data_IF_117493484194
#
_entry.id   IF_117493484194
#
_cell.length_a   1.000
_cell.length_b   1.000
_cell.length_c   1.000
_cell.angle_alpha   90.00
_cell.angle_beta   90.00
_cell.angle_gamma   90.00
#
_symmetry.space_group_name_H-M   'P 1'
#
loop_
_entity.id
_entity.type
_entity.pdbx_description
1 polymer ?
#
# COMPACT_ATOMS: atom_id res chain seq x y z
N UNK A 1 -25.10 -9.49 3.84
CA UNK A 1 -25.14 -8.35 4.24
C UNK A 1 -24.15 -7.68 3.73
N UNK A 2 -24.19 -6.44 2.65
CA UNK A 2 -22.72 -6.07 2.68
C UNK A 2 -23.18 -4.34 3.19
N UNK A 3 -22.06 -4.12 3.41
CA UNK A 3 -21.94 -2.60 3.76
C UNK A 3 -22.11 -2.27 5.31
N UNK A 4 -21.44 -1.07 5.95
CA UNK A 4 -21.20 -0.85 7.02
C UNK A 4 -21.65 -1.44 8.48
N UNK A 5 -23.40 -1.68 8.19
CA UNK A 5 -23.84 -2.61 9.14
C UNK A 5 -23.82 -4.10 9.05
N UNK A 6 -22.84 -4.42 8.15
CA UNK A 6 -22.40 -5.98 8.30
C UNK A 6 -21.14 -6.38 8.67
N UNK A 7 -20.28 -5.25 8.24
CA UNK A 7 -19.15 -5.30 9.12
C UNK A 7 -19.31 -4.72 10.61
N UNK A 8 -20.20 -4.47 11.06
CA UNK A 8 -20.32 -4.06 12.78
C UNK A 8 -21.23 -5.01 13.31
N UNK A 9 -21.93 -6.02 12.64
CA UNK A 9 -22.35 -7.45 13.29
C UNK A 9 -21.30 -8.44 13.27
N UNK A 10 -20.60 -7.98 12.62
CA UNK A 10 -19.10 -9.22 12.57
C UNK A 10 -18.44 -9.24 13.53
N UNK A 11 -17.96 -7.53 13.68
CA UNK A 11 -16.38 -7.45 14.34
C UNK A 11 -16.75 -6.23 14.78
N UNK A 12 -17.53 -5.79 15.06
CA UNK A 12 -18.23 -4.23 16.02
C UNK A 12 -17.87 -3.15 15.93
N UNK A 13 -18.04 -2.12 16.78
CA UNK A 13 -17.57 -0.71 16.48
C UNK A 13 -16.66 -0.53 16.89
N UNK A 14 -15.83 -1.56 18.01
CA UNK A 14 -14.96 -0.84 18.58
C UNK A 14 -13.62 -1.07 17.03
N UNK A 15 -14.13 -2.42 16.28
CA UNK A 15 -13.35 -3.26 15.40
C UNK A 15 -13.01 -1.54 14.25
N UNK A 16 -14.46 -1.01 13.73
CA UNK A 16 -14.53 0.29 13.69
C UNK A 16 -13.47 1.51 13.25
N UNK A 17 -13.54 1.84 14.57
CA UNK A 17 -12.74 2.45 15.57
C UNK A 17 -11.30 2.48 14.82
N UNK A 18 -11.11 1.22 15.23
CA UNK A 18 -9.39 0.86 15.38
C UNK A 18 -9.27 0.44 13.96
N UNK A 19 -10.24 1.00 12.94
CA UNK A 19 -9.71 0.27 11.80
C UNK A 19 -9.53 2.13 11.05
N UNK A 20 -10.32 2.65 11.49
CA UNK A 20 -10.48 4.24 11.23
C UNK A 20 -9.32 4.71 11.61
N UNK A 21 -8.56 4.64 13.27
CA UNK A 21 -7.38 4.89 13.62
C UNK A 21 -6.25 4.91 13.42
N UNK A 22 -6.34 3.15 12.56
CA UNK A 22 -5.00 2.65 11.56
C UNK A 22 -4.95 3.44 10.70
N UNK A 23 -6.08 3.53 9.84
CA UNK A 23 -5.81 4.91 8.30
C UNK A 23 -5.22 6.11 8.72
N UNK A 24 -6.21 6.56 9.88
CA UNK A 24 -5.62 7.96 10.20
C UNK A 24 -3.92 7.87 10.54
N UNK A 25 -3.33 6.92 11.42
CA UNK A 25 -2.45 6.51 11.20
C UNK A 25 -0.76 6.26 10.50
N UNK A 26 -1.79 5.27 9.27
CA UNK A 26 -0.80 5.06 8.43
C UNK A 26 -0.77 6.06 6.98
N UNK A 27 -1.88 7.49 7.22
CA UNK A 27 -1.91 8.40 6.47
C UNK A 27 -1.33 9.44 6.92
N UNK A 28 -1.04 9.93 8.05
CA UNK A 28 0.15 10.44 8.77
C UNK A 28 1.46 10.06 8.35
N UNK A 29 1.71 8.85 8.90
CA UNK A 29 3.25 8.21 8.22
C UNK A 29 3.30 8.80 7.02
N UNK A 30 2.01 7.99 6.12
CA UNK A 30 2.90 8.64 4.95
C UNK A 30 3.31 9.73 4.11
N UNK A 31 2.29 11.30 5.04
CA UNK A 31 2.80 11.93 4.52
C UNK A 31 4.13 12.78 5.20
N UNK A 32 4.69 11.92 5.84
CA UNK A 32 5.80 12.84 7.02
C UNK A 32 7.24 11.52 5.84
N UNK A 33 6.80 10.48 5.41
CA UNK A 33 7.93 9.43 5.33
C UNK A 33 7.18 8.95 3.81
N UNK A 34 6.41 8.97 3.05
CA UNK A 34 6.20 9.04 1.84
C UNK A 34 5.00 7.43 0.95
N UNK A 35 5.62 6.32 1.88
CA UNK A 35 5.08 5.31 1.23
C UNK A 35 4.45 4.21 2.82
N UNK A 36 4.39 4.70 3.96
CA UNK A 36 4.04 3.77 5.14
C UNK A 36 3.02 3.44 5.30
N UNK A 37 1.66 4.11 4.58
CA UNK A 37 0.33 3.48 4.67
C UNK A 37 -0.14 2.48 5.22
N UNK A 38 0.67 1.67 3.55
CA UNK A 38 0.05 0.19 3.51
C UNK A 38 0.65 -0.46 5.19
N UNK A 39 1.62 -0.17 5.50
CA UNK A 39 2.62 -1.24 6.38
C UNK A 39 2.05 -0.64 7.78
N UNK A 40 1.85 0.74 8.06
CA UNK A 40 0.67 0.87 9.69
C UNK A 40 -0.71 0.72 9.74
N UNK A 41 -1.35 0.54 8.30
CA UNK A 41 -2.58 0.43 8.63
C UNK A 41 -3.11 -1.05 8.67
N UNK A 42 -2.07 -1.69 7.37
CA UNK A 42 -1.95 -3.10 7.30
C UNK A 42 -2.25 -3.69 8.60
N UNK A 43 -1.28 -3.52 9.44
CA UNK A 43 -0.47 -3.97 11.14
C UNK A 43 -1.44 -3.47 11.93
N UNK A 44 -2.24 -2.65 11.97
CA UNK A 44 -2.84 -2.18 12.92
C UNK A 44 -4.54 -2.97 12.59
N UNK A 45 -4.99 -2.95 11.32
CA UNK A 45 -6.24 -3.38 11.23
C UNK A 45 -5.74 -5.24 11.23
N UNK A 46 -4.39 -5.60 10.86
CA UNK A 46 -4.90 -7.02 10.88
C UNK A 46 -4.42 -7.68 11.79
N UNK A 47 -4.15 -6.83 13.05
CA UNK A 47 -3.91 -7.44 14.30
C UNK A 47 -5.24 -8.17 15.26
N UNK A 48 -6.66 -7.52 14.52
CA UNK A 48 -7.63 -7.62 15.41
C UNK A 48 -9.09 -7.97 13.66
N UNK A 49 -8.40 -8.20 12.73
CA UNK A 49 -9.37 -8.30 11.16
C UNK A 49 -8.08 -9.69 10.71
N UNK A 50 -9.37 -10.33 9.80
CA UNK A 50 -8.66 -11.32 8.90
C UNK A 50 -7.64 -10.54 7.85
N UNK A 51 -7.02 -11.36 7.18
CA UNK A 51 -6.01 -10.45 6.66
C UNK A 51 -6.65 -10.27 5.16
N UNK A 52 -7.45 -10.69 4.79
CA UNK A 52 -8.47 -10.10 3.52
C UNK A 52 -9.15 -9.78 3.55
N UNK A 53 -9.54 -8.92 5.00
CA UNK A 53 -10.64 -8.15 5.00
C UNK A 53 -9.94 -6.73 5.39
N UNK A 54 -8.04 -6.79 5.86
CA UNK A 54 -7.85 -5.62 6.34
C UNK A 54 -7.42 -5.51 4.92
N UNK A 55 -7.03 -6.05 3.99
CA UNK A 55 -6.05 -5.61 2.89
C UNK A 55 -7.31 -5.03 1.94
N UNK A 56 -8.81 -5.53 1.86
CA UNK A 56 -9.50 -5.25 1.09
C UNK A 56 -10.14 -3.48 1.56
N UNK A 57 -9.90 -3.46 2.93
CA UNK A 57 -10.19 -2.37 3.33
C UNK A 57 -8.97 -1.04 3.11
N UNK A 58 -7.61 -1.56 2.80
CA UNK A 58 -6.74 -0.63 2.17
C UNK A 58 -6.39 -0.75 0.90
N UNK A 59 -7.47 -0.97 -0.16
CA UNK A 59 -7.43 -1.11 -1.71
C UNK A 59 -7.52 0.34 -1.87
N UNK A 60 -9.19 0.69 -1.42
CA UNK A 60 -9.70 2.32 -1.76
C UNK A 60 -9.14 2.79 -1.33
N UNK A 61 -8.71 3.14 0.03
CA UNK A 61 -8.39 4.25 0.33
C UNK A 61 -6.86 4.64 -0.35
N UNK A 62 -6.09 3.61 -0.66
CA UNK A 62 -5.06 3.60 -1.25
C UNK A 62 -4.55 3.82 -2.29
N UNK A 63 -5.95 3.63 -3.70
CA UNK A 63 -6.04 3.97 -4.67
C UNK A 63 -6.54 5.60 -5.00
N UNK A 64 -7.09 5.52 -4.24
CA UNK A 64 -7.86 7.14 -4.21
C UNK A 64 -6.97 8.41 -3.74
N UNK A 65 -5.90 7.93 -2.66
CA UNK A 65 -4.71 8.80 -2.77
C UNK A 65 -3.60 8.90 -3.76
N UNK A 66 -3.55 7.52 -4.23
CA UNK A 66 -2.06 7.47 -4.85
C UNK A 66 -2.46 8.19 -6.37
N UNK A 67 -3.83 7.60 -7.15
CA UNK A 67 -4.93 8.43 -8.41
C UNK A 67 -4.66 10.19 -7.90
N UNK A 68 -5.00 10.61 -6.83
CA UNK A 68 -5.03 12.14 -6.22
C UNK A 68 -3.77 12.27 -6.34
N UNK A 69 -2.85 12.03 -5.96
CA UNK A 69 -1.29 12.36 -6.13
C UNK A 69 -0.65 12.28 -7.35
N UNK A 70 -1.21 11.13 -8.80
CA UNK A 70 -1.02 11.32 -9.98
C UNK A 70 -1.46 12.33 -10.46
N UNK A 71 -2.97 12.62 -10.31
CA UNK A 71 -3.14 13.85 -11.06
C UNK A 71 -2.93 15.31 -10.58
N UNK A 72 -2.13 15.06 -9.50
CA UNK A 72 -2.24 16.70 -8.95
C UNK A 72 -1.29 17.32 -9.90
N UNK A 73 -0.40 17.22 -10.27
CA UNK A 73 0.41 18.31 -11.99
C UNK A 73 -0.56 18.50 -12.61
N UNK A 74 -1.92 17.57 -12.82
CA UNK A 74 -2.62 18.11 -14.10
C UNK A 74 -2.56 16.74 -14.96
N UNK A 75 -3.90 16.38 -15.58
CA UNK A 75 -4.20 15.19 -16.17
C UNK A 75 -3.04 14.90 -17.61
N UNK A 76 -2.47 16.08 -18.20
CA UNK A 76 -1.92 15.78 -19.37
C UNK A 76 0.07 15.52 -18.57
N UNK A 77 -0.10 15.88 -17.32
CA UNK A 77 1.34 15.51 -17.14
C UNK A 77 1.57 14.13 -16.50
N UNK A 78 0.07 13.43 -15.96
CA UNK A 78 0.00 11.97 -15.70
C UNK A 78 -0.01 11.16 -16.50
N UNK A 79 -1.06 11.78 -17.88
CA UNK A 79 -0.51 10.89 -19.31
C UNK A 79 0.63 10.59 -19.95
N UNK A 80 1.76 12.07 -19.50
CA UNK A 80 3.29 12.10 -20.34
C UNK A 80 3.65 10.99 -19.43
N UNK A 81 3.89 10.95 -17.86
CA UNK A 81 4.86 9.67 -17.05
C UNK A 81 4.12 8.38 -17.42
N UNK A 82 2.81 8.25 -17.83
CA UNK A 82 1.92 6.60 -18.13
C UNK A 82 2.79 6.78 -19.31
N UNK A 83 2.72 6.91 -20.38
CA UNK A 83 3.37 6.78 -21.86
C UNK A 83 4.83 7.02 -21.74
N UNK A 84 5.77 7.48 -20.79
CA UNK A 84 7.12 7.14 -20.96
C UNK A 84 7.41 6.45 -20.14
N UNK A 85 6.99 5.90 -18.85
CA UNK A 85 7.17 4.74 -18.24
C UNK A 85 6.20 3.77 -18.31
N UNK A 86 5.53 3.54 -19.71
CA UNK A 86 4.67 2.33 -20.19
C UNK A 86 4.88 0.92 -19.64
N UNK A 87 6.54 0.25 -20.22
CA UNK A 87 6.99 -0.69 -19.81
C UNK A 87 7.43 -0.63 -18.25
N UNK A 88 7.45 -0.29 -17.46
CA UNK A 88 7.39 -0.38 -15.81
C UNK A 88 5.99 -0.41 -15.78
N UNK A 89 4.93 0.12 -15.91
CA UNK A 89 3.61 0.53 -15.57
C UNK A 89 3.05 -0.68 -16.30
N UNK A 90 3.53 -1.99 -17.09
CA UNK A 90 2.89 -3.16 -17.63
C UNK A 90 3.69 -4.08 -17.11
N UNK A 91 4.49 -4.10 -16.47
CA UNK A 91 4.90 -4.95 -15.83
C UNK A 91 4.66 -4.94 -14.37
N UNK A 92 4.43 -3.92 -13.53
CA UNK A 92 3.75 -3.64 -12.59
C UNK A 92 2.44 -3.95 -12.56
N UNK A 93 1.87 -3.99 -13.21
CA UNK A 93 0.11 -4.51 -13.73
C UNK A 93 -0.20 -5.56 -13.72
N UNK A 94 0.75 -5.92 -14.86
CA UNK A 94 0.93 -7.92 -15.26
C UNK A 94 1.30 -8.98 -13.37
N UNK A 95 2.44 -7.93 -13.18
CA UNK A 95 2.85 -8.44 -11.64
C UNK A 95 1.61 -8.87 -10.39
N UNK A 96 1.09 -7.79 -10.64
CA UNK A 96 -0.25 -7.41 -9.72
C UNK A 96 -1.03 -8.04 -9.76
N UNK A 97 -1.46 -8.47 -11.13
CA UNK A 97 -2.12 -8.98 -11.44
C UNK A 97 -2.19 -10.52 -11.00
N UNK A 98 -0.62 -11.01 -11.70
CA UNK A 98 -0.73 -12.24 -11.33
C UNK A 98 -0.63 -12.33 -9.28
N UNK A 99 0.10 -11.98 -8.45
CA UNK A 99 0.01 -12.01 -7.14
C UNK A 99 -0.99 -11.70 -6.48
N UNK A 100 -2.34 -10.87 -6.84
CA UNK A 100 -2.89 -10.66 -6.08
C UNK A 100 -3.88 -11.88 -5.81
N UNK A 101 -3.82 -13.36 -7.35
CA UNK A 101 -4.46 -14.13 -6.79
C UNK A 101 -4.19 -15.27 -5.66
N UNK A 102 -2.64 -14.88 -5.54
CA UNK A 102 -1.88 -15.68 -4.38
C UNK A 102 -2.50 -14.83 -3.03
N UNK A 103 -3.01 -13.95 -2.89
CA UNK A 103 -3.39 -13.72 -1.54
C UNK A 103 -4.71 -14.63 -1.46
N UNK A 104 -5.61 -15.08 -2.23
CA UNK A 104 -6.51 -15.75 -1.93
C UNK A 104 -6.67 -17.49 -1.79
N UNK A 105 -5.34 -17.46 -2.33
CA UNK A 105 -4.85 -19.01 -2.15
C UNK A 105 -3.93 -19.78 -0.94
N UNK A 106 -3.31 -18.51 -0.42
CA UNK A 106 -2.17 -18.61 0.47
C UNK A 106 -2.84 -18.64 1.86
N UNK A 107 -2.19 -19.86 2.67
CA UNK A 107 -2.95 -19.40 4.46
C UNK A 107 -2.43 -18.01 4.61
N UNK A 108 -3.25 -17.78 5.73
CA UNK A 108 -3.09 -16.37 6.12
C UNK A 108 -1.77 -16.36 6.93
N UNK A 109 -1.73 -17.66 7.53
CA UNK A 109 -0.14 -17.40 8.62
C UNK A 109 1.31 -16.92 7.32
N UNK A 110 0.92 -17.34 6.66
CA UNK A 110 2.19 -17.15 5.46
C UNK A 110 2.06 -15.85 5.10
N UNK A 111 0.97 -14.94 4.78
CA UNK A 111 0.41 -13.98 4.84
C UNK A 111 0.95 -12.98 5.35
N UNK A 112 0.74 -12.88 6.50
CA UNK A 112 1.14 -12.22 8.10
C UNK A 112 2.83 -12.41 8.55
N UNK A 113 2.97 -13.68 8.32
CA UNK A 113 4.38 -13.99 7.92
C UNK A 113 5.48 -13.48 7.33
N UNK A 114 4.97 -13.53 6.09
CA UNK A 114 5.80 -12.73 4.94
C UNK A 114 5.99 -11.15 5.39
N UNK A 115 4.66 -10.67 5.60
CA UNK A 115 5.28 -9.35 5.91
C UNK A 115 5.16 -8.61 7.15
N UNK A 116 5.51 -9.50 8.16
CA UNK A 116 5.72 -9.36 9.29
C UNK A 116 7.31 -9.44 9.04
N UNK A 117 8.17 -10.15 8.44
CA UNK A 117 9.63 -10.34 8.12
C UNK A 117 10.01 -9.33 7.15
N UNK A 118 9.12 -9.12 6.43
CA UNK A 118 9.08 -7.90 5.47
C UNK A 118 9.43 -6.52 5.98
N UNK A 119 8.55 -6.05 6.45
CA UNK A 119 8.44 -4.59 7.86
C UNK A 119 9.35 -4.73 8.87
N UNK A 120 9.67 -5.94 9.52
CA UNK A 120 10.34 -5.85 10.85
C UNK A 120 11.70 -5.69 9.73
N UNK A 121 11.84 -6.64 8.45
CA UNK A 121 13.49 -5.90 7.59
C UNK A 121 14.00 -4.48 7.53
N UNK A 122 12.53 -3.73 7.22
CA UNK A 122 12.30 -2.73 6.79
C UNK A 122 12.75 -1.60 7.65
N UNK A 123 12.16 -1.84 8.73
CA UNK A 123 12.30 -1.19 10.26
C UNK A 123 13.97 -1.14 10.22
N UNK A 124 14.39 -2.50 10.76
CA UNK A 124 15.87 -2.68 11.54
C UNK A 124 16.86 -1.83 10.18
N UNK A 125 16.41 -1.76 8.74
CA UNK A 125 17.64 -1.06 7.76
C UNK A 125 17.45 0.76 7.89
N UNK A 126 16.02 0.88 8.14
CA UNK A 126 15.24 2.59 8.65
C UNK A 126 16.62 2.57 9.73
N UNK A 127 16.80 2.06 11.14
CA UNK A 127 17.02 2.57 11.91
C UNK A 127 18.49 1.77 12.20
N UNK A 128 19.37 1.22 11.17
CA UNK A 128 20.48 1.19 10.82
C UNK A 128 21.49 2.39 10.17
N UNK A 129 20.38 3.28 9.84
CA UNK A 129 20.79 4.42 8.53
C UNK A 129 21.19 4.10 7.00
N UNK A 130 20.95 2.53 6.72
CA UNK A 130 21.10 2.74 4.80
C UNK A 130 20.07 3.14 4.15
N UNK A 131 20.55 4.29 3.60
CA UNK A 131 20.00 5.33 2.93
C UNK A 131 20.74 4.73 1.69
N UNK A 132 19.77 3.67 1.37
CA UNK A 132 19.80 3.61 -0.42
C UNK A 132 19.58 4.42 -1.52
N UNK A 133 20.99 5.02 -1.68
CA UNK A 133 20.89 6.47 -2.58
C UNK A 133 21.05 5.97 -3.72
N UNK A 134 20.20 5.53 -4.85
CA UNK A 134 20.63 5.68 -6.30
C UNK A 134 21.07 6.51 -6.67
N UNK A 135 22.36 6.95 -6.92
CA UNK A 135 22.85 7.65 -7.90
C UNK A 135 22.24 7.81 -9.49
N UNK A 136 21.56 8.88 -9.39
CA UNK A 136 21.46 9.54 -10.81
C UNK A 136 21.77 9.80 -11.74
N UNK A 137 23.02 8.42 -12.37
CA UNK A 137 24.35 8.74 -13.68
C UNK A 137 23.53 8.74 -14.65
N UNK A 138 22.22 8.39 -14.60
CA UNK A 138 21.81 8.26 -15.92
C UNK A 138 20.33 8.97 -16.61
N UNK A 139 20.38 10.53 -15.84
CA UNK A 139 19.30 11.66 -15.71
C UNK A 139 19.27 11.77 -17.53
N UNK A 140 20.67 11.95 -18.21
CA UNK A 140 20.89 12.62 -19.67
C UNK A 140 20.00 11.87 -20.70
N UNK A 141 19.73 10.83 -20.47
CA UNK A 141 19.23 9.32 -21.71
C UNK A 141 16.90 9.94 -21.30
N UNK A 142 16.40 10.49 -20.79
CA UNK A 142 15.28 11.02 -20.13
C UNK A 142 14.39 11.59 -20.65
N UNK A 143 15.09 13.09 -20.89
CA UNK A 143 14.25 14.14 -20.58
C UNK A 143 15.03 14.66 -22.39
N UNK A 144 15.02 13.60 -23.55
CA UNK A 144 15.08 13.95 -25.11
C UNK A 144 13.88 13.58 -25.40
#
# INVERSE_FOLDING_TARGET
>A
MAGLGGFVAEFGWLAVLGAVLGFLAGGFVKGVVGFALPMVALSVNGSFLPYEVAVALLIVPTMVSNTFQSLRNGAMAAWGSLVEFWRLNLVLVATIGISAQLVVRLPEAWLFGALGVFITAFGLSQLGGLQLRFSGRNRGRVET
#
